data_IF_960242655416
#
_entry.id   IF_960242655416
#
_cell.length_a   1.000
_cell.length_b   1.000
_cell.length_c   1.000
_cell.angle_alpha   90.00
_cell.angle_beta   90.00
_cell.angle_gamma   90.00
#
_symmetry.space_group_name_H-M   'P 1'
#
loop_
_entity.id
_entity.type
_entity.pdbx_description
1 polymer ?
#
# COMPACT_ATOMS: atom_id res chain seq x y z
N UNK A 1 20.73 -21.67 -15.61
CA UNK A 1 21.41 -20.10 -15.11
C UNK A 1 19.56 -19.59 -14.81
N UNK A 2 20.05 -19.47 -13.09
CA UNK A 2 19.09 -18.89 -12.02
C UNK A 2 20.21 -18.22 -11.48
N UNK A 3 19.78 -16.86 -11.45
CA UNK A 3 20.72 -16.26 -9.65
C UNK A 3 19.91 -14.86 -9.71
N UNK A 4 18.75 -14.93 -9.65
CA UNK A 4 17.76 -13.33 -9.49
C UNK A 4 16.59 -13.37 -8.43
N UNK A 5 16.83 -14.59 -7.24
CA UNK A 5 15.62 -14.55 -6.50
C UNK A 5 16.07 -14.80 -5.13
N UNK A 6 17.06 -13.01 -4.55
CA UNK A 6 17.13 -13.01 -3.55
C UNK A 6 16.86 -11.44 -2.77
N UNK A 7 16.10 -10.76 -3.60
CA UNK A 7 16.23 -9.52 -3.23
C UNK A 7 14.60 -8.68 -2.65
N UNK A 8 13.62 -9.63 -1.95
CA UNK A 8 12.26 -9.52 -1.68
C UNK A 8 11.89 -9.78 -0.57
N UNK A 9 12.37 -8.93 0.37
CA UNK A 9 12.24 -9.36 1.53
C UNK A 9 12.56 -7.40 2.33
N UNK A 10 11.93 -6.28 1.58
CA UNK A 10 11.42 -5.32 2.36
C UNK A 10 10.28 -5.34 3.27
N UNK A 11 10.24 -5.92 4.19
CA UNK A 11 8.80 -5.99 5.10
C UNK A 11 8.40 -4.73 5.17
N UNK A 12 7.71 -3.91 5.24
CA UNK A 12 6.90 -3.28 5.61
C UNK A 12 6.25 -2.84 6.86
N UNK A 13 7.27 -2.24 7.66
CA UNK A 13 7.06 -2.43 8.90
C UNK A 13 6.00 -1.43 9.81
N UNK A 14 5.18 -1.81 10.05
CA UNK A 14 3.98 -1.41 10.78
C UNK A 14 4.72 -1.28 12.15
N UNK A 15 4.64 -0.05 12.80
CA UNK A 15 4.83 0.33 14.11
C UNK A 15 3.66 0.58 14.79
N UNK A 16 2.97 -0.10 15.92
CA UNK A 16 1.78 0.39 16.67
C UNK A 16 2.93 0.66 17.94
N UNK A 17 2.87 2.07 18.53
CA UNK A 17 3.56 2.60 19.72
C UNK A 17 2.91 3.44 20.11
N UNK A 18 2.22 3.61 21.62
CA UNK A 18 1.75 4.81 22.20
C UNK A 18 3.18 4.77 23.21
N UNK A 19 3.10 6.51 22.58
CA UNK A 19 4.23 7.06 24.00
C UNK A 19 3.86 8.89 23.44
N UNK A 20 3.57 8.95 24.80
CA UNK A 20 3.52 10.64 24.71
C UNK A 20 4.78 11.56 25.21
N UNK A 21 5.35 12.34 24.15
CA UNK A 21 6.37 13.39 24.78
C UNK A 21 6.15 14.29 24.51
N UNK A 22 6.32 15.11 24.81
CA UNK A 22 6.05 17.24 25.12
C UNK A 22 6.93 17.04 24.60
N UNK A 23 7.54 18.39 23.51
CA UNK A 23 8.70 18.95 23.37
C UNK A 23 8.83 19.05 21.84
N UNK A 24 8.43 20.85 21.99
CA UNK A 24 8.32 21.77 20.40
C UNK A 24 9.90 21.52 19.77
N UNK A 25 9.64 21.12 18.43
CA UNK A 25 10.55 21.67 17.56
C UNK A 25 9.74 21.29 16.53
N UNK A 26 9.81 22.76 15.65
CA UNK A 26 9.29 22.33 14.05
C UNK A 26 9.98 21.75 13.37
N UNK A 27 9.94 20.66 12.90
CA UNK A 27 10.14 19.94 11.56
C UNK A 27 8.78 19.27 10.71
N UNK A 28 9.06 19.65 9.66
CA UNK A 28 7.73 18.91 8.41
C UNK A 28 8.14 17.39 8.53
N UNK A 29 7.43 17.04 9.54
CA UNK A 29 7.04 15.60 9.08
C UNK A 29 5.83 15.23 8.40
N UNK A 30 5.18 14.71 7.40
CA UNK A 30 3.90 14.01 7.16
C UNK A 30 3.30 13.31 7.64
N UNK A 31 2.02 13.00 8.67
CA UNK A 31 1.84 11.61 9.20
C UNK A 31 1.11 11.33 8.27
N UNK A 32 0.57 9.90 8.13
CA UNK A 32 -0.25 8.97 7.88
C UNK A 32 -0.48 8.35 8.83
N UNK A 33 -1.63 9.10 9.19
CA UNK A 33 -2.91 8.18 9.50
C UNK A 33 -3.98 9.17 10.30
N UNK A 34 -5.05 8.79 9.69
CA UNK A 34 -6.22 9.79 9.43
C UNK A 34 -7.51 8.82 10.51
N UNK A 35 -7.43 8.60 11.58
CA UNK A 35 -8.21 7.95 12.59
C UNK A 35 -9.27 9.17 12.82
N UNK A 36 -10.45 8.74 11.97
CA UNK A 36 -11.65 10.22 12.48
C UNK A 36 -12.59 9.13 13.69
N UNK A 37 -12.30 9.72 14.57
CA UNK A 37 -12.90 9.45 16.10
C UNK A 37 -14.74 10.78 15.34
N UNK A 38 -15.65 9.88 15.61
CA UNK A 38 -17.01 10.81 15.60
C UNK A 38 -16.98 11.11 17.29
N UNK A 39 -17.73 12.37 17.19
CA UNK A 39 -18.11 12.98 18.99
C UNK A 39 -19.93 12.53 18.83
N UNK A 40 -19.69 11.71 19.99
CA UNK A 40 -21.15 11.57 20.42
C UNK A 40 -21.39 12.95 21.42
N UNK A 41 -22.70 13.48 20.35
CA UNK A 41 -23.31 14.94 21.27
C UNK A 41 -24.47 14.49 21.76
N UNK A 42 -24.63 14.59 22.69
CA UNK A 42 -25.66 14.85 23.69
C UNK A 42 -26.86 15.35 23.20
N UNK A 43 -28.38 14.17 23.72
CA UNK A 43 -29.20 14.94 23.75
C UNK A 43 -29.38 15.59 24.95
N UNK A 44 -30.45 16.56 25.00
CA UNK A 44 -31.31 17.70 26.17
C UNK A 44 -32.52 16.33 26.01
N UNK A 45 -33.32 16.59 27.05
CA UNK A 45 -34.84 16.30 27.49
C UNK A 45 -35.26 17.76 27.90
N UNK A 46 -36.38 17.62 27.05
CA UNK A 46 -37.04 18.45 27.81
C UNK A 46 -38.71 17.67 28.30
N UNK A 47 -39.20 18.15 29.44
CA UNK A 47 -40.06 17.79 30.16
C UNK A 47 -41.27 18.28 29.70
N UNK A 48 -42.68 17.69 29.87
CA UNK A 48 -44.00 17.66 30.23
C UNK A 48 -44.99 19.61 30.09
N UNK A 49 -46.03 19.29 29.93
CA UNK A 49 -47.37 19.27 30.40
C UNK A 49 -48.43 20.17 30.05
N UNK A 50 -49.34 19.58 29.98
CA UNK A 50 -51.03 20.27 30.22
C UNK A 50 -51.67 20.23 28.35
N UNK A 51 -52.75 19.98 28.29
CA UNK A 51 -53.96 19.68 28.97
C UNK A 51 -55.06 19.10 28.66
N UNK A 52 -55.97 18.07 29.05
CA UNK A 52 -57.22 17.52 28.44
C UNK A 52 -57.70 18.71 27.72
N UNK A 53 -58.65 18.18 26.82
CA UNK A 53 -60.00 19.19 26.08
C UNK A 53 -60.87 18.00 25.66
N UNK A 54 -61.78 17.34 26.18
CA UNK A 54 -62.72 16.53 25.91
C UNK A 54 -63.79 17.11 25.12
N UNK A 55 -63.75 16.59 23.60
CA UNK A 55 -65.05 16.99 22.93
C UNK A 55 -65.60 15.56 22.06
N UNK A 56 -66.68 15.00 22.67
CA UNK A 56 -67.55 14.30 21.84
C UNK A 56 -67.78 14.84 20.81
N UNK A 57 -67.77 14.13 19.06
CA UNK A 57 -68.16 14.36 18.07
C UNK A 57 -68.31 12.99 17.06
N UNK A 58 -69.95 12.96 17.00
CA UNK A 58 -70.47 11.40 16.32
C UNK A 58 -69.81 10.83 15.39
N UNK A 59 -69.40 9.61 15.10
CA UNK A 59 -68.96 9.04 14.21
C UNK A 59 -69.61 8.77 12.90
N UNK A 60 -69.02 9.23 12.00
CA UNK A 60 -69.69 8.66 10.12
C UNK A 60 -68.30 8.04 9.68
N UNK A 61 -68.27 6.87 9.69
CA UNK A 61 -67.60 5.81 9.15
C UNK A 61 -67.55 6.11 7.77
N UNK A 62 -66.43 7.35 6.90
CA UNK A 62 -66.41 7.02 5.84
C UNK A 62 -65.17 5.76 6.09
N UNK A 63 -65.39 4.75 4.66
CA UNK A 63 -64.05 3.98 4.51
C UNK A 63 -63.09 5.01 3.90
N UNK A 64 -62.09 4.60 4.07
CA UNK A 64 -61.09 5.39 3.64
C UNK A 64 -60.54 4.32 2.19
N UNK A 65 -60.06 4.44 1.07
CA UNK A 65 -59.33 3.96 0.06
C UNK A 65 -58.62 2.69 0.89
N UNK A 66 -57.99 1.87 0.82
CA UNK A 66 -56.63 1.28 0.85
C UNK A 66 -55.90 2.11 0.98
N UNK A 67 -54.55 3.04 1.99
CA UNK A 67 -53.47 3.66 1.26
C UNK A 67 -52.60 2.73 0.40
N UNK A 68 -51.97 3.65 -0.48
CA UNK A 68 -51.37 3.39 -2.03
C UNK A 68 -50.01 2.24 -0.79
N UNK A 69 -50.02 1.10 -1.20
CA UNK A 69 -48.78 0.33 -0.87
C UNK A 69 -47.60 1.11 -0.98
N UNK A 70 -46.59 1.21 0.01
CA UNK A 70 -45.00 1.62 -0.27
C UNK A 70 -44.50 1.36 -1.30
N UNK A 71 -43.98 2.59 -1.93
CA UNK A 71 -42.84 2.08 -3.31
C UNK A 71 -41.85 0.97 -2.70
N UNK A 72 -41.67 0.30 -3.15
CA UNK A 72 -40.33 -0.50 -2.69
C UNK A 72 -38.59 -0.08 -2.75
N UNK A 73 -38.71 1.28 -3.38
CA UNK A 73 -37.49 1.65 -4.26
C UNK A 73 -36.33 1.68 -3.40
N UNK A 74 -36.39 2.94 -1.96
CA UNK A 74 -35.51 3.66 -1.20
C UNK A 74 -35.05 2.76 0.01
N UNK A 75 -35.74 1.83 0.32
CA UNK A 75 -35.65 1.02 1.80
C UNK A 75 -34.42 -0.17 1.24
N UNK A 76 -35.23 -0.70 -0.14
CA UNK A 76 -34.01 -2.11 -0.66
C UNK A 76 -32.87 -1.59 -1.17
N UNK A 77 -32.45 -0.13 -2.36
CA UNK A 77 -31.20 -0.51 -2.26
C UNK A 77 -29.75 0.02 -0.88
N UNK A 78 -30.43 0.88 0.16
CA UNK A 78 -30.08 0.30 1.00
C UNK A 78 -29.49 -0.54 1.69
N UNK A 79 -30.24 -0.97 2.00
CA UNK A 79 -30.45 -2.66 3.31
C UNK A 79 -29.27 -3.36 1.85
N UNK A 80 -29.71 -3.28 0.35
CA UNK A 80 -28.43 -4.25 -0.16
C UNK A 80 -27.35 -3.97 -0.36
N UNK A 81 -27.28 -2.58 -0.09
CA UNK A 81 -25.34 -1.89 0.51
C UNK A 81 -25.36 -2.40 1.55
N UNK A 82 -26.06 -2.35 2.52
CA UNK A 82 -25.58 -3.21 4.34
C UNK A 82 -24.96 -4.78 3.61
N UNK A 83 -26.40 -5.60 2.98
CA UNK A 83 -25.74 -7.16 2.72
C UNK A 83 -24.38 -7.18 1.91
N UNK A 84 -24.20 -5.89 1.10
CA UNK A 84 -22.71 -6.35 0.41
C UNK A 84 -21.41 -5.66 1.62
N UNK A 85 -21.62 -4.93 2.17
CA UNK A 85 -20.68 -4.32 3.43
C UNK A 85 -20.58 -5.04 4.36
N UNK A 86 -21.40 -6.52 5.00
CA UNK A 86 -21.91 -7.58 5.21
C UNK A 86 -21.11 -8.78 4.99
N UNK A 87 -20.94 -8.90 3.51
CA UNK A 87 -20.46 -9.80 2.40
C UNK A 87 -21.52 -11.07 2.85
N UNK A 88 -22.51 -10.51 2.78
CA UNK A 88 -23.83 -11.74 2.36
C UNK A 88 -24.25 -11.32 0.67
N UNK A 89 -23.29 -11.77 -0.32
CA UNK A 89 -23.29 -11.57 -1.40
C UNK A 89 -24.65 -12.42 -2.39
N UNK A 90 -24.55 -13.44 -1.56
CA UNK A 90 -25.66 -14.69 -2.34
C UNK A 90 -27.50 -13.61 -2.54
N UNK A 91 -27.45 -13.30 -0.82
CA UNK A 91 -28.84 -12.63 -0.67
C UNK A 91 -28.73 -11.04 -1.46
N UNK A 92 -27.89 -10.51 -1.62
CA UNK A 92 -27.87 -8.72 -2.30
C UNK A 92 -27.75 -9.39 -3.69
N UNK A 93 -27.79 -10.44 -4.27
CA UNK A 93 -27.50 -10.90 -5.89
C UNK A 93 -28.98 -11.01 -5.98
N UNK A 94 -29.47 -11.94 -5.26
CA UNK A 94 -31.09 -12.08 -5.07
C UNK A 94 -32.04 -11.21 -4.90
N UNK A 95 -31.62 -10.27 -4.25
CA UNK A 95 -32.52 -8.57 -4.34
C UNK A 95 -32.72 -8.02 -5.68
N UNK A 96 -31.20 -8.02 -6.16
CA UNK A 96 -30.73 -7.32 -6.82
C UNK A 96 -31.62 -7.61 -8.68
N UNK A 97 -31.98 -9.08 -8.73
CA UNK A 97 -32.38 -9.94 -9.80
C UNK A 97 -33.47 -9.86 -9.51
N UNK A 98 -34.41 -9.36 -7.91
CA UNK A 98 -35.89 -9.22 -8.24
C UNK A 98 -36.18 -7.84 -8.43
N UNK A 99 -35.09 -6.63 -8.19
CA UNK A 99 -34.86 -5.33 -8.89
C UNK A 99 -35.22 -5.55 -9.97
N UNK A 100 -34.29 -5.44 -11.01
CA UNK A 100 -33.65 -5.38 -12.39
C UNK A 100 -35.03 -6.19 -12.85
N UNK A 101 -35.60 -7.15 -12.37
CA UNK A 101 -37.20 -7.55 -13.14
C UNK A 101 -37.98 -6.95 -13.25
N UNK A 102 -38.20 -5.48 -12.36
CA UNK A 102 -38.92 -4.01 -12.05
C UNK A 102 -39.20 -3.36 -13.87
N UNK A 103 -40.04 -2.74 -14.03
CA UNK A 103 -40.21 -2.04 -15.26
C UNK A 103 -40.45 -0.62 -15.33
N UNK A 104 -39.56 0.92 -15.52
CA UNK A 104 -38.41 -0.11 -15.70
C UNK A 104 -37.38 0.03 -14.69
N UNK A 105 -36.38 -0.60 -14.90
CA UNK A 105 -35.45 -0.99 -13.96
C UNK A 105 -34.82 -0.33 -13.35
N UNK A 106 -34.82 -0.46 -11.89
CA UNK A 106 -34.40 1.18 -10.36
C UNK A 106 -33.26 1.76 -11.00
N UNK A 107 -32.65 2.49 -10.80
CA UNK A 107 -31.17 3.19 -11.50
C UNK A 107 -30.45 2.46 -10.01
N UNK A 108 -29.05 2.01 -10.70
CA UNK A 108 -28.21 1.44 -9.55
C UNK A 108 -28.18 0.38 -9.38
N UNK A 109 -28.96 -0.42 -9.70
CA UNK A 109 -29.04 -1.98 -10.06
C UNK A 109 -27.99 -2.60 -9.81
N UNK A 110 -27.50 -2.42 -11.70
CA UNK A 110 -26.42 -3.14 -12.09
C UNK A 110 -25.51 -2.48 -12.03
N UNK A 111 -25.35 -1.19 -11.16
CA UNK A 111 -24.03 -0.95 -10.56
C UNK A 111 -23.89 -1.88 -9.37
N UNK A 112 -24.98 -1.67 -8.05
CA UNK A 112 -24.47 -2.70 -7.34
C UNK A 112 -24.24 -4.67 -7.68
N UNK A 113 -24.67 -4.84 -8.25
CA UNK A 113 -24.47 -5.89 -9.23
C UNK A 113 -22.70 -5.91 -9.58
N UNK A 114 -22.79 -4.96 -9.89
CA UNK A 114 -21.26 -5.46 -10.80
C UNK A 114 -19.80 -4.80 -9.07
N UNK A 115 -20.72 -4.23 -8.21
CA UNK A 115 -20.26 -4.13 -6.67
C UNK A 115 -19.57 -5.44 -6.12
N UNK A 116 -20.52 -6.01 -6.19
CA UNK A 116 -21.16 -7.55 -5.48
C UNK A 116 -19.84 -8.81 -6.41
N UNK A 117 -20.32 -8.65 -7.77
CA UNK A 117 -19.19 -9.17 -8.67
C UNK A 117 -17.73 -8.82 -8.10
N UNK A 118 -17.26 -7.38 -8.14
CA UNK A 118 -16.19 -7.23 -7.69
C UNK A 118 -15.72 -7.89 -6.56
N UNK A 119 -16.52 -7.14 -5.15
CA UNK A 119 -15.82 -8.10 -4.20
C UNK A 119 -15.40 -9.53 -3.89
N UNK A 120 -16.45 -10.27 -5.05
CA UNK A 120 -16.24 -11.89 -4.57
C UNK A 120 -14.85 -11.81 -6.09
N UNK A 121 -14.56 -11.14 -6.44
CA UNK A 121 -13.24 -10.88 -7.40
C UNK A 121 -13.38 -11.85 -9.01
N UNK A 122 -14.94 -11.71 -9.44
CA UNK A 122 -15.19 -12.00 -10.24
C UNK A 122 -15.47 -11.08 -11.36
N UNK A 123 -14.16 -10.58 -11.81
CA UNK A 123 -13.84 -9.47 -12.97
C UNK A 123 -14.43 -8.84 -13.86
N UNK A 124 -14.58 -10.20 -14.63
CA UNK A 124 -14.98 -10.34 -15.82
C UNK A 124 -17.01 -10.15 -15.96
N UNK A 125 -17.23 -10.45 -14.58
CA UNK A 125 -19.07 -10.32 -14.40
C UNK A 125 -18.97 -8.79 -14.19
N UNK A 126 -18.26 -8.33 -12.71
CA UNK A 126 -18.11 -7.16 -12.72
C UNK A 126 -17.86 -6.06 -13.61
N UNK A 127 -16.92 -6.24 -14.78
CA UNK A 127 -16.93 -5.21 -16.20
C UNK A 127 -17.94 -5.16 -16.92
N UNK A 128 -18.61 -6.22 -16.70
CA UNK A 128 -19.94 -6.46 -17.62
C UNK A 128 -21.43 -5.71 -16.66
N UNK A 129 -21.62 -5.60 -15.61
CA UNK A 129 -22.92 -4.96 -15.07
C UNK A 129 -22.24 -3.62 -14.64
N UNK A 130 -21.00 -3.31 -14.45
CA UNK A 130 -20.75 -1.75 -14.36
C UNK A 130 -20.91 -0.99 -15.78
N UNK A 131 -20.60 -1.89 -17.03
CA UNK A 131 -20.72 -1.45 -18.76
C UNK A 131 -22.21 -1.17 -18.78
N UNK A 132 -22.97 -2.78 -17.90
CA UNK A 132 -24.65 -2.11 -18.24
C UNK A 132 -24.89 -0.59 -17.33
N UNK A 133 -24.60 -0.57 -16.15
CA UNK A 133 -24.99 0.33 -15.50
C UNK A 133 -24.65 1.88 -15.99
N UNK A 134 -23.44 1.95 -17.36
CA UNK A 134 -23.00 2.94 -17.78
C UNK A 134 -23.71 3.24 -18.77
N UNK A 135 -24.05 1.98 -19.36
CA UNK A 135 -25.11 2.19 -20.70
C UNK A 135 -26.55 3.11 -20.23
N UNK A 136 -27.10 2.47 -18.78
CA UNK A 136 -28.57 3.30 -18.38
C UNK A 136 -28.11 4.72 -17.96
N UNK A 137 -27.18 4.98 -17.29
CA UNK A 137 -26.54 6.25 -17.10
C UNK A 137 -25.30 6.61 -17.12
N UNK A 138 -24.87 7.10 -18.48
CA UNK A 138 -23.76 8.08 -19.00
C UNK A 138 -23.13 8.64 -17.71
N UNK A 139 -23.82 9.17 -16.63
CA UNK A 139 -23.13 9.77 -15.33
C UNK A 139 -23.31 9.62 -14.53
N UNK A 140 -22.62 8.13 -14.63
CA UNK A 140 -22.43 6.99 -13.67
C UNK A 140 -21.21 7.38 -13.29
N UNK A 141 -20.24 8.18 -12.66
CA UNK A 141 -18.53 8.27 -12.47
C UNK A 141 -17.98 7.29 -11.98
N UNK A 142 -19.08 6.72 -10.65
CA UNK A 142 -18.75 5.31 -9.83
C UNK A 142 -18.37 4.36 -10.72
N UNK A 143 -19.61 3.89 -11.61
CA UNK A 143 -19.90 2.79 -12.58
C UNK A 143 -18.23 2.91 -13.49
N UNK A 144 -18.32 4.28 -14.09
CA UNK A 144 -17.22 3.88 -14.56
C UNK A 144 -16.15 3.71 -14.34
N UNK A 145 -15.86 4.40 -12.63
CA UNK A 145 -14.53 3.96 -12.42
C UNK A 145 -14.27 2.91 -12.07
N UNK A 146 -15.40 1.90 -11.26
CA UNK A 146 -14.99 0.33 -11.41
C UNK A 146 -14.93 0.00 -12.61
N UNK A 147 -15.92 -0.04 -13.39
CA UNK A 147 -15.38 -0.53 -14.68
C UNK A 147 -13.94 -0.42 -15.11
N UNK A 148 -13.57 0.31 -14.93
CA UNK A 148 -11.97 1.07 -15.37
C UNK A 148 -11.13 0.20 -14.28
N UNK A 149 -11.37 -0.16 -12.98
CA UNK A 149 -10.43 -0.83 -12.55
C UNK A 149 -10.56 -2.38 -12.30
N UNK A 150 -11.41 -2.80 -12.88
CA UNK A 150 -12.12 -4.04 -13.30
C UNK A 150 -11.54 -4.57 -14.45
N UNK A 151 -11.15 -3.44 -15.27
CA UNK A 151 -10.60 -3.97 -16.48
C UNK A 151 -8.97 -3.82 -16.68
N UNK A 152 -8.26 -3.34 -15.45
CA UNK A 152 -7.17 -2.96 -15.27
C UNK A 152 -6.91 -4.02 -14.31
N UNK A 153 -7.53 -4.83 -13.08
CA UNK A 153 -7.20 -5.74 -12.79
C UNK A 153 -7.18 -7.04 -13.81
N UNK A 154 -8.04 -6.84 -14.98
CA UNK A 154 -7.87 -8.20 -15.28
C UNK A 154 -6.69 -7.79 -16.88
N UNK A 155 -5.81 -7.09 -16.30
CA UNK A 155 -4.50 -6.80 -17.25
C UNK A 155 -5.13 -6.28 -18.41
N UNK A 156 -6.32 -5.83 -18.64
CA UNK A 156 -6.14 -4.59 -19.65
C UNK A 156 -6.18 -3.27 -19.68
N UNK A 157 -5.33 -2.85 -19.17
CA UNK A 157 -4.97 -1.33 -18.83
C UNK A 157 -5.42 -0.50 -20.22
N UNK A 158 -4.97 -0.32 -21.51
CA UNK A 158 -5.36 -0.11 -23.17
C UNK A 158 -7.18 0.11 -22.68
N UNK A 159 -7.82 -0.38 -22.46
CA UNK A 159 -9.12 -0.50 -22.27
C UNK A 159 -9.70 0.46 -20.99
N UNK A 160 -8.91 0.47 -19.34
CA UNK A 160 -9.35 1.11 -18.63
C UNK A 160 -8.77 2.50 -18.24
N UNK A 161 -7.96 2.95 -19.25
CA UNK A 161 -7.40 4.27 -19.36
C UNK A 161 -8.65 5.20 -19.99
N UNK A 162 -9.39 4.99 -20.72
CA UNK A 162 -10.43 6.43 -21.02
C UNK A 162 -11.84 6.33 -19.97
N UNK A 163 -11.94 5.04 -19.66
CA UNK A 163 -12.71 5.27 -18.28
C UNK A 163 -12.22 6.08 -17.06
N UNK A 164 -10.88 5.64 -16.90
CA UNK A 164 -10.36 6.38 -15.36
C UNK A 164 -10.10 7.45 -16.01
N UNK A 165 -9.97 8.01 -17.38
CA UNK A 165 -9.84 9.63 -17.64
C UNK A 165 -11.55 10.22 -17.86
N UNK A 166 -12.35 9.66 -17.95
CA UNK A 166 -13.26 10.44 -17.46
C UNK A 166 -13.88 10.28 -16.23
N UNK A 167 -13.59 9.37 -15.65
CA UNK A 167 -14.02 9.34 -13.91
C UNK A 167 -13.04 10.27 -13.24
N UNK A 168 -12.06 10.70 -13.53
CA UNK A 168 -10.68 11.26 -12.37
C UNK A 168 -11.04 12.55 -12.23
N UNK A 169 -11.94 13.47 -12.99
CA UNK A 169 -12.49 15.10 -13.15
C UNK A 169 -13.78 15.11 -11.87
N UNK A 170 -13.92 13.82 -11.05
CA UNK A 170 -14.97 13.57 -10.59
C UNK A 170 -14.53 13.49 -9.24
N UNK A 171 -15.07 14.32 -8.45
CA UNK A 171 -14.48 14.32 -6.72
C UNK A 171 -15.51 13.47 -5.91
N UNK A 172 -16.07 12.05 -6.52
CA UNK A 172 -16.73 10.96 -6.17
C UNK A 172 -16.24 10.30 -5.45
N UNK A 173 -16.22 10.50 -3.39
CA UNK A 173 -15.25 10.07 -2.50
C UNK A 173 -15.65 8.01 -2.82
N UNK A 174 -14.71 7.85 -3.60
CA UNK A 174 -14.47 5.81 -3.55
C UNK A 174 -13.34 5.94 -2.52
N UNK A 175 -13.18 4.30 -2.05
CA UNK A 175 -12.14 4.12 -1.85
C UNK A 175 -10.83 3.74 -2.82
N UNK A 176 -11.57 3.67 -3.51
CA UNK A 176 -10.26 3.38 -5.02
C UNK A 176 -9.86 5.18 -5.82
N UNK A 177 -8.71 5.12 -5.68
CA UNK A 177 -7.93 6.25 -6.26
C UNK A 177 -8.08 6.38 -7.84
N UNK A 178 -8.40 6.71 -8.53
CA UNK A 178 -8.83 7.11 -9.89
C UNK A 178 -7.28 7.34 -10.97
N UNK A 179 -6.82 8.31 -10.07
CA UNK A 179 -5.43 9.21 -10.51
C UNK A 179 -3.95 7.78 -10.19
N UNK A 180 -4.17 7.35 -8.94
CA UNK A 180 -3.30 6.28 -8.77
C UNK A 180 -3.52 4.77 -9.85
N UNK A 181 -4.50 4.74 -9.94
CA UNK A 181 -4.64 3.51 -11.13
C UNK A 181 -4.40 3.61 -12.39
N UNK A 182 -5.03 4.83 -12.72
CA UNK A 182 -4.42 5.50 -14.10
C UNK A 182 -3.18 5.96 -14.27
N UNK A 183 -2.43 6.19 -13.49
CA UNK A 183 -0.79 6.00 -13.44
C UNK A 183 -0.15 5.01 -13.68
N UNK A 184 -1.13 3.96 -13.22
CA UNK A 184 0.06 2.34 -12.86
C UNK A 184 -0.69 2.25 -14.32
N UNK A 185 -2.04 2.32 -15.43
CA UNK A 185 -2.23 1.88 -16.50
C UNK A 185 -1.89 2.65 -17.51
N UNK A 186 -1.16 4.03 -17.16
CA UNK A 186 -0.20 5.11 -18.38
C UNK A 186 1.10 3.91 -18.34
N UNK A 187 1.80 3.13 -16.97
CA UNK A 187 3.45 2.61 -16.87
C UNK A 187 2.96 1.70 -17.60
N UNK A 188 2.06 0.64 -17.53
CA UNK A 188 2.16 -0.92 -18.40
C UNK A 188 1.50 -0.50 -19.53
N UNK A 189 1.29 0.79 -20.06
CA UNK A 189 1.15 1.33 -21.58
C UNK A 189 1.88 2.02 -22.38
N UNK A 190 3.22 2.25 -21.31
CA UNK A 190 4.57 2.61 -21.58
C UNK A 190 4.49 4.19 -21.18
N UNK A 191 3.08 4.75 -21.30
CA UNK A 191 2.91 6.38 -21.32
C UNK A 191 3.59 7.12 -20.08
N UNK A 192 4.82 7.01 -20.06
CA UNK A 192 5.93 6.95 -18.64
C UNK A 192 5.47 8.94 -18.15
N UNK A 193 5.36 9.88 -19.06
CA UNK A 193 4.82 11.13 -18.56
C UNK A 193 3.81 11.36 -18.34
N UNK A 194 2.40 10.73 -18.58
CA UNK A 194 1.37 10.14 -18.27
C UNK A 194 0.99 9.93 -17.20
N UNK A 195 1.67 8.79 -16.53
CA UNK A 195 2.18 8.13 -15.14
C UNK A 195 2.13 9.14 -14.63
N UNK A 196 3.44 10.03 -14.77
CA UNK A 196 3.97 10.72 -13.96
C UNK A 196 2.69 12.17 -13.29
N UNK A 197 2.24 12.67 -14.21
CA UNK A 197 1.21 13.52 -14.41
C UNK A 197 0.04 13.14 -13.30
N UNK A 198 -0.08 11.65 -13.72
CA UNK A 198 -1.47 10.84 -12.74
C UNK A 198 -0.92 10.99 -11.70
N UNK A 199 -0.35 10.56 -11.13
CA UNK A 199 0.63 9.99 -9.93
C UNK A 199 0.92 11.50 -9.01
N UNK A 200 1.20 12.89 -9.78
CA UNK A 200 1.99 14.04 -9.70
C UNK A 200 0.22 14.72 -8.75
N UNK A 201 -1.03 14.42 -9.78
CA UNK A 201 -2.14 14.56 -9.35
C UNK A 201 -2.92 14.07 -8.02
N UNK A 202 -2.83 13.02 -7.93
CA UNK A 202 -2.57 12.14 -6.66
C UNK A 202 -2.91 12.92 -5.70
N UNK A 203 -0.78 12.94 -5.58
CA UNK A 203 -0.34 13.32 -4.25
C UNK A 203 -0.47 14.75 -4.33
N UNK A 204 -1.07 15.80 -5.28
CA UNK A 204 -0.79 17.13 -4.95
C UNK A 204 0.05 17.95 -5.53
N UNK A 205 0.82 17.26 -6.37
CA UNK A 205 2.70 17.72 -6.88
C UNK A 205 2.34 18.51 -7.72
N UNK A 206 2.37 19.65 -8.42
CA UNK A 206 2.80 19.98 -9.74
C UNK A 206 3.56 18.82 -10.60
N UNK A 207 2.74 18.83 -12.09
CA UNK A 207 3.36 17.73 -12.59
C UNK A 207 4.72 17.81 -13.21
N UNK A 208 5.37 18.75 -13.15
CA UNK A 208 6.82 19.00 -13.75
C UNK A 208 7.72 19.15 -12.58
N UNK A 209 7.29 19.76 -11.35
CA UNK A 209 8.19 19.61 -10.29
C UNK A 209 9.04 18.29 -9.76
N UNK A 210 10.29 18.73 -9.29
CA UNK A 210 11.17 17.86 -8.57
C UNK A 210 10.68 16.39 -7.81
N UNK A 211 9.41 16.93 -6.78
CA UNK A 211 8.73 15.26 -6.16
C UNK A 211 8.38 14.64 -7.22
N UNK A 212 7.46 15.12 -8.21
CA UNK A 212 6.73 14.52 -9.52
C UNK A 212 7.57 13.84 -9.77
N UNK A 213 8.23 14.07 -9.98
CA UNK A 213 9.82 13.23 -11.10
C UNK A 213 9.97 11.86 -10.11
N UNK A 214 10.73 12.24 -8.66
CA UNK A 214 11.44 11.33 -7.98
C UNK A 214 10.43 10.48 -7.69
N UNK A 215 8.75 10.95 -6.97
CA UNK A 215 8.20 9.97 -7.10
C UNK A 215 7.58 8.32 -8.55
N UNK A 216 7.41 9.29 -9.41
CA UNK A 216 7.42 8.23 -10.15
C UNK A 216 8.80 8.11 -10.80
N UNK A 217 9.76 7.77 -10.45
CA UNK A 217 10.72 6.98 -10.41
C UNK A 217 10.83 6.00 -9.04
N UNK A 218 10.40 6.41 -7.82
CA UNK A 218 9.97 5.48 -7.03
C UNK A 218 8.74 4.72 -7.30
N UNK A 219 7.68 4.61 -7.94
CA UNK A 219 6.95 3.55 -8.30
C UNK A 219 7.27 2.40 -9.12
N UNK A 220 8.20 3.63 -10.50
CA UNK A 220 8.68 2.83 -11.86
C UNK A 220 10.25 1.64 -11.36
N UNK A 221 10.51 2.10 -10.51
CA UNK A 221 11.31 1.09 -9.49
C UNK A 221 11.01 -0.12 -9.09
N UNK A 222 9.44 -0.21 -8.15
CA UNK A 222 8.50 -0.91 -7.48
C UNK A 222 8.51 -1.88 -8.77
N UNK A 223 7.81 -1.08 -9.59
CA UNK A 223 7.77 -2.32 -11.20
C UNK A 223 9.02 -2.42 -11.98
N UNK A 224 10.15 -2.99 -11.31
CA UNK A 224 10.97 -2.51 -11.91
C UNK A 224 11.60 -2.52 -13.99
N UNK A 225 10.82 -1.47 -13.92
CA UNK A 225 11.42 0.13 -14.69
C UNK A 225 12.48 0.69 -14.84
N UNK A 226 13.54 0.09 -14.52
CA UNK A 226 14.56 0.40 -14.05
C UNK A 226 15.21 1.36 -14.76
N UNK A 227 15.42 1.62 -16.17
CA UNK A 227 15.92 2.53 -16.76
C UNK A 227 15.38 3.65 -16.54
N UNK A 228 13.63 4.02 -16.86
CA UNK A 228 12.57 4.92 -17.10
C UNK A 228 12.36 5.39 -15.48
N UNK A 229 12.68 4.70 -14.24
CA UNK A 229 12.96 5.18 -13.14
C UNK A 229 14.29 5.80 -13.19
N UNK A 230 15.46 4.97 -13.47
CA UNK A 230 16.48 6.43 -13.82
C UNK A 230 16.56 7.58 -14.27
N UNK A 231 16.05 7.97 -15.49
CA UNK A 231 15.95 8.73 -16.34
C UNK A 231 14.96 10.18 -15.08
N UNK A 232 13.63 9.06 -14.49
CA UNK A 232 13.02 9.96 -14.00
C UNK A 232 13.85 10.51 -12.91
N UNK A 233 14.84 9.49 -11.73
CA UNK A 233 15.22 10.24 -10.60
C UNK A 233 16.53 11.62 -11.01
N UNK A 234 17.14 11.09 -12.49
CA UNK A 234 18.43 11.99 -12.71
C UNK A 234 17.56 13.20 -13.00
N UNK A 235 16.06 13.30 -13.45
CA UNK A 235 15.29 14.51 -14.06
C UNK A 235 15.48 15.21 -12.75
N UNK A 236 14.64 14.71 -11.83
CA UNK A 236 14.12 15.06 -10.70
C UNK A 236 15.96 15.85 -10.13
N UNK A 237 16.76 15.53 -9.86
CA UNK A 237 18.09 15.95 -9.20
C UNK A 237 18.59 17.29 -10.51
N UNK A 238 18.39 17.07 -11.96
CA UNK A 238 18.32 18.10 -12.52
C UNK A 238 18.31 19.28 -12.40
N UNK A 239 16.65 18.81 -11.87
CA UNK A 239 15.48 20.18 -11.17
C UNK A 239 16.03 20.75 -10.22
N UNK A 240 16.75 19.82 -8.96
CA UNK A 240 16.65 20.52 -7.69
C UNK A 240 17.99 19.15 -6.89
N UNK A 241 18.98 20.01 -7.05
CA UNK A 241 20.44 18.75 -6.72
C UNK A 241 20.16 18.36 -5.71
N UNK A 242 19.05 19.36 -4.98
CA UNK A 242 19.28 18.86 -2.96
C UNK A 242 18.07 18.91 -2.49
N UNK A 243 17.29 18.15 -3.81
CA UNK A 243 16.46 17.20 -3.32
C UNK A 243 15.99 16.15 -2.58
N UNK A 244 15.50 15.83 -1.28
CA UNK A 244 15.60 14.69 -0.07
C UNK A 244 15.28 13.68 -0.58
N UNK A 245 16.03 12.79 -0.36
CA UNK A 245 16.19 11.11 -1.18
C UNK A 245 15.88 10.97 -2.14
N UNK A 246 16.80 12.09 -2.89
CA UNK A 246 16.55 11.98 -4.89
C UNK A 246 18.21 10.76 -5.17
N UNK A 247 19.26 11.13 -4.18
CA UNK A 247 20.09 10.42 -4.65
C UNK A 247 20.18 9.54 -4.06
N UNK A 248 19.55 8.92 -2.46
CA UNK A 248 19.11 7.46 -2.10
C UNK A 248 18.47 6.77 -3.13
N UNK A 249 17.28 7.44 -4.08
CA UNK A 249 16.68 6.29 -4.53
C UNK A 249 17.65 6.45 -6.20
N UNK A 250 18.29 7.02 -6.63
CA UNK A 250 18.76 6.71 -7.69
C UNK A 250 20.12 5.66 -7.15
N UNK A 251 20.36 5.68 -6.47
CA UNK A 251 21.68 4.39 -5.65
C UNK A 251 20.89 3.28 -6.01
N UNK A 252 19.33 3.12 -5.21
CA UNK A 252 18.74 1.99 -4.58
C UNK A 252 18.28 1.34 -6.39
N UNK A 253 18.44 2.56 -7.24
CA UNK A 253 18.68 2.03 -8.49
C UNK A 253 19.18 1.61 -9.63
N UNK A 254 20.48 2.32 -8.92
CA UNK A 254 21.61 1.67 -9.66
C UNK A 254 22.28 0.35 -8.67
N UNK A 255 22.19 -0.03 -8.05
CA UNK A 255 22.28 -1.37 -6.82
C UNK A 255 21.24 -2.22 -8.23
N UNK A 256 19.68 -1.73 -8.00
CA UNK A 256 18.73 -2.84 -9.01
C UNK A 256 19.42 -3.53 -10.66
N UNK A 257 20.18 -2.53 -11.53
CA UNK A 257 20.83 -2.52 -12.22
C UNK A 257 22.11 -2.98 -12.22
N UNK A 258 23.05 -3.17 -11.05
CA UNK A 258 24.31 -3.80 -10.80
C UNK A 258 25.53 -2.83 -11.39
N UNK A 259 25.08 -1.51 -11.20
CA UNK A 259 25.98 -0.60 -11.12
C UNK A 259 26.52 -0.23 -10.01
N UNK A 260 27.46 -0.86 -9.20
CA UNK A 260 27.71 -1.14 -7.93
C UNK A 260 28.62 0.17 -7.21
N UNK A 261 29.16 0.67 -8.31
CA UNK A 261 30.19 2.29 -7.87
C UNK A 261 29.00 3.40 -8.05
N UNK A 262 28.22 3.34 -9.22
CA UNK A 262 27.57 4.12 -8.95
C UNK A 262 26.89 4.83 -7.82
N UNK A 263 26.17 3.34 -7.69
CA UNK A 263 25.46 4.10 -6.47
C UNK A 263 25.83 4.08 -4.87
N UNK A 264 26.74 3.81 -4.94
CA UNK A 264 28.06 4.20 -3.58
C UNK A 264 28.33 5.49 -3.64
N UNK A 265 28.70 5.86 -4.55
CA UNK A 265 28.29 7.57 -4.92
C UNK A 265 27.73 8.28 -4.83
N UNK A 266 26.13 7.67 -5.74
CA UNK A 266 25.06 8.61 -5.16
C UNK A 266 24.48 8.58 -3.44
N UNK A 267 24.73 7.14 -2.69
CA UNK A 267 24.59 6.85 -1.43
C UNK A 267 25.60 7.91 -0.94
N UNK A 268 26.72 8.43 -1.06
CA UNK A 268 27.63 8.65 -0.65
C UNK A 268 27.35 10.76 -0.44
N UNK A 269 26.50 10.97 -1.89
CA UNK A 269 25.99 11.99 -2.02
C UNK A 269 25.00 12.59 -0.97
N UNK A 270 23.46 11.41 -0.88
CA UNK A 270 22.96 11.30 -0.55
C UNK A 270 23.34 11.87 1.63
N UNK A 271 24.55 11.08 2.10
CA UNK A 271 24.98 11.27 3.44
C UNK A 271 25.26 12.24 3.38
N UNK A 272 26.03 13.13 2.00
CA UNK A 272 26.31 14.80 2.68
C UNK A 272 25.37 15.44 2.89
N UNK A 273 24.05 15.53 2.50
CA UNK A 273 23.11 16.35 1.95
C UNK A 273 22.01 15.72 3.25
N UNK A 274 22.07 14.36 4.40
CA UNK A 274 20.92 13.55 4.73
C UNK A 274 21.80 13.05 6.18
N UNK A 275 22.92 13.43 6.40
CA UNK A 275 23.88 12.79 6.92
C UNK A 275 23.24 11.88 8.88
N UNK A 276 21.76 12.18 8.75
CA UNK A 276 21.08 11.70 10.45
C UNK A 276 19.75 10.67 9.87
N UNK A 277 19.93 10.44 8.43
CA UNK A 277 18.60 9.23 7.66
C UNK A 277 19.03 7.85 8.02
N UNK A 278 18.76 7.55 8.68
CA UNK A 278 19.23 6.02 8.83
C UNK A 278 19.31 4.71 7.82
N UNK A 279 17.95 4.74 7.24
CA UNK A 279 18.23 4.19 6.46
C UNK A 279 19.28 3.84 5.00
N UNK A 280 19.61 5.00 5.03
CA UNK A 280 20.86 5.32 3.90
C UNK A 280 22.17 4.87 4.66
N UNK A 281 22.16 4.68 5.30
CA UNK A 281 23.70 3.76 6.26
C UNK A 281 23.45 2.59 6.23
N UNK A 282 22.03 1.71 5.74
CA UNK A 282 21.93 0.23 5.57
C UNK A 282 22.38 -0.20 4.62
N UNK A 283 22.27 0.98 3.25
CA UNK A 283 22.22 0.82 1.76
C UNK A 283 23.80 1.11 1.51
N UNK A 284 23.90 2.14 2.24
CA UNK A 284 25.90 1.79 2.08
C UNK A 284 26.56 0.52 2.60
N UNK A 285 25.99 0.08 3.68
CA UNK A 285 26.55 -0.78 4.48
C UNK A 285 25.97 -1.73 3.58
N UNK A 286 25.07 -2.44 2.71
CA UNK A 286 25.13 -3.37 2.30
C UNK A 286 25.80 -3.22 0.37
N UNK A 287 25.71 -1.68 0.15
CA UNK A 287 26.73 -1.81 -0.85
C UNK A 287 27.94 -2.00 -0.85
N UNK A 288 28.83 -1.68 0.35
CA UNK A 288 30.25 -1.79 0.70
C UNK A 288 30.53 -3.32 1.40
N UNK A 289 29.34 -4.17 1.50
CA UNK A 289 29.67 -5.41 1.50
C UNK A 289 29.43 -6.07 -0.05
N UNK A 290 28.81 -5.97 -0.82
CA UNK A 290 29.02 -5.96 -2.30
C UNK A 290 30.05 -5.53 -3.13
N UNK A 291 31.00 -4.36 -2.87
CA UNK A 291 32.09 -4.11 -3.19
C UNK A 291 32.81 -4.67 -1.99
N UNK A 292 33.30 -5.24 -1.44
CA UNK A 292 34.17 -5.74 -0.59
C UNK A 292 35.02 -5.04 0.42
N UNK A 293 34.36 -4.01 0.62
CA UNK A 293 34.67 -2.84 1.48
C UNK A 293 34.58 -3.07 2.87
N UNK A 294 34.38 -4.00 3.30
CA UNK A 294 33.95 -3.99 4.87
C UNK A 294 34.66 -3.64 6.02
N UNK A 295 35.44 -2.73 5.97
CA UNK A 295 35.57 -1.54 6.77
C UNK A 295 34.94 -0.47 7.06
N UNK A 296 34.09 0.04 5.73
CA UNK A 296 33.37 0.84 5.35
C UNK A 296 31.72 0.45 5.82
N UNK A 297 31.76 -0.80 5.46
CA UNK A 297 30.67 -1.08 5.70
C UNK A 297 30.44 -1.63 7.28
N UNK A 298 31.32 -1.78 7.65
CA UNK A 298 30.93 -1.92 9.26
C UNK A 298 31.16 -0.38 9.54
N UNK A 299 31.85 0.59 9.64
CA UNK A 299 31.11 2.03 9.97
C UNK A 299 29.90 2.22 9.63
N UNK A 300 28.84 1.97 8.19
CA UNK A 300 27.91 2.33 7.96
C UNK A 300 27.21 1.96 8.27
N UNK A 301 26.97 0.50 8.76
CA UNK A 301 25.95 -0.10 9.67
C UNK A 301 25.98 -0.15 11.61
N UNK A 302 27.26 0.38 12.18
CA UNK A 302 27.33 0.81 13.27
C UNK A 302 26.66 2.43 13.37
N UNK A 303 26.47 3.26 12.31
CA UNK A 303 26.46 4.50 12.35
C UNK A 303 24.44 4.31 11.98
N UNK A 304 23.74 2.90 11.12
CA UNK A 304 22.77 3.00 11.24
C UNK A 304 21.93 2.33 12.78
N UNK A 305 23.08 1.63 12.91
CA UNK A 305 21.90 1.39 15.00
C UNK A 305 22.45 2.14 15.51
N UNK A 306 23.58 3.61 15.51
CA UNK A 306 23.56 4.35 16.62
C UNK A 306 21.64 5.42 15.99
N UNK A 307 21.56 5.24 15.38
CA UNK A 307 20.73 6.06 14.27
C UNK A 307 19.38 5.59 14.77
N UNK A 308 19.20 4.04 14.66
CA UNK A 308 17.94 3.52 14.87
C UNK A 308 18.19 1.97 15.55
N UNK A 309 18.04 2.16 16.74
CA UNK A 309 18.85 0.93 17.56
C UNK A 309 17.62 -0.44 17.27
N UNK A 310 15.89 -0.10 17.11
CA UNK A 310 14.83 -0.64 16.53
C UNK A 310 15.12 -1.49 15.71
N UNK A 311 15.96 -0.97 14.40
CA UNK A 311 16.03 -1.90 13.20
C UNK A 311 16.65 -2.96 13.16
N UNK A 312 16.32 -4.47 12.76
CA UNK A 312 17.18 -5.36 12.55
C UNK A 312 17.99 -5.31 11.88
N UNK A 313 18.02 -4.77 10.50
CA UNK A 313 18.34 -5.24 9.06
C UNK A 313 20.40 -5.21 9.83
N UNK A 314 20.36 -3.58 9.80
CA UNK A 314 21.52 -3.38 10.36
C UNK A 314 22.50 -4.48 11.04
N UNK A 315 22.04 -5.34 12.15
CA UNK A 315 22.41 -6.12 13.19
C UNK A 315 22.99 -6.93 12.21
N UNK A 316 22.03 -7.39 11.72
CA UNK A 316 22.35 -9.02 10.21
C UNK A 316 22.98 -8.56 9.31
N UNK A 317 23.29 -7.28 8.81
CA UNK A 317 23.99 -7.28 7.76
C UNK A 317 25.96 -6.98 8.58
N UNK A 318 25.59 -6.15 10.09
CA UNK A 318 27.26 -6.32 10.56
C UNK A 318 27.32 -7.56 11.27
N UNK A 319 26.58 -8.97 11.14
CA UNK A 319 27.33 -10.10 11.34
C UNK A 319 27.84 -10.97 10.30
N UNK A 320 26.96 -10.48 9.19
CA UNK A 320 27.84 -10.96 8.22
C UNK A 320 28.97 -10.03 7.98
N UNK A 321 28.88 -9.35 8.12
CA UNK A 321 30.39 -8.62 7.70
C UNK A 321 31.40 -8.96 8.77
N UNK A 322 31.38 -8.79 9.79
CA UNK A 322 31.66 -9.66 10.98
C UNK A 322 32.75 -11.35 10.84
N UNK A 323 31.66 -11.90 10.19
CA UNK A 323 32.06 -13.23 9.60
C UNK A 323 32.99 -13.10 8.29
N UNK A 324 32.63 -12.34 7.23
CA UNK A 324 33.36 -11.91 6.13
C UNK A 324 34.91 -11.53 6.72
N UNK A 325 34.67 -10.58 8.14
CA UNK A 325 36.26 -10.06 8.63
C UNK A 325 36.68 -11.56 9.37
N UNK A 326 36.30 -12.47 9.24
CA UNK A 326 36.75 -13.46 10.51
C UNK A 326 36.72 -13.45 11.92
N UNK A 327 35.72 -13.02 12.26
CA UNK A 327 35.17 -12.65 13.87
C UNK A 327 33.94 -13.25 13.99
N UNK A 328 33.72 -14.42 14.14
CA UNK A 328 32.62 -14.79 14.11
C UNK A 328 32.23 -14.76 15.76
N UNK A 329 33.01 -14.61 16.80
CA UNK A 329 32.32 -14.50 18.40
C UNK A 329 31.21 -13.26 18.09
N UNK A 330 32.03 -12.04 17.51
CA UNK A 330 31.34 -10.78 17.72
C UNK A 330 30.04 -11.01 16.41
N UNK A 331 29.99 -11.64 15.65
CA UNK A 331 29.05 -12.14 14.91
C UNK A 331 27.76 -12.89 15.48
N UNK A 332 28.42 -13.40 16.46
CA UNK A 332 27.48 -14.12 17.32
C UNK A 332 26.72 -13.17 17.76
N UNK A 333 27.21 -12.26 19.21
CA UNK A 333 26.37 -11.33 19.39
C UNK A 333 25.80 -10.39 18.76
N UNK A 334 26.04 -10.09 17.84
CA UNK A 334 25.15 -9.16 16.57
C UNK A 334 23.97 -9.67 16.23
N UNK A 335 24.16 -11.11 15.43
CA UNK A 335 23.23 -12.12 15.25
C UNK A 335 21.90 -12.73 16.56
N UNK A 336 22.44 -12.56 17.70
CA UNK A 336 21.47 -12.97 18.37
C UNK A 336 20.97 -12.07 18.90
N UNK A 337 21.11 -10.39 18.99
CA UNK A 337 20.82 -9.54 18.73
C UNK A 337 19.53 -9.24 18.26
N UNK A 338 19.91 -9.55 17.03
CA UNK A 338 18.74 -9.56 15.84
C UNK A 338 17.47 -10.48 15.58
N UNK A 339 18.13 -11.68 16.57
CA UNK A 339 16.81 -12.89 16.95
C UNK A 339 16.13 -12.74 18.26
N UNK A 340 16.81 -11.77 19.24
CA UNK A 340 16.04 -10.84 19.95
C UNK A 340 14.73 -10.33 20.06
N UNK A 341 15.25 -9.42 18.73
CA UNK A 341 14.10 -8.23 17.66
C UNK A 341 13.49 -9.26 17.15
N UNK A 342 13.69 -9.67 16.49
CA UNK A 342 12.66 -10.86 15.13
C UNK A 342 13.01 -12.25 15.23
N UNK A 343 12.41 -12.95 15.61
CA UNK A 343 12.79 -14.57 16.38
C UNK A 343 12.63 -15.13 15.23
N UNK A 344 11.73 -14.77 13.90
CA UNK A 344 11.08 -15.32 12.44
C UNK A 344 12.15 -15.20 11.84
N UNK A 345 13.61 -14.11 11.75
CA UNK A 345 14.64 -13.54 10.81
C UNK A 345 15.23 -15.18 10.17
N UNK A 346 14.74 -15.68 9.15
CA UNK A 346 15.45 -17.13 8.87
C UNK A 346 17.48 -16.71 7.93
N UNK A 347 17.31 -15.44 7.84
CA UNK A 347 19.12 -15.10 7.04
C UNK A 347 19.75 -14.77 8.51
N UNK A 348 18.90 -14.39 9.80
CA UNK A 348 20.03 -14.36 10.88
C UNK A 348 20.54 -15.37 11.07
N UNK A 349 19.20 -16.92 11.39
CA UNK A 349 19.17 -17.88 11.71
C UNK A 349 20.92 -18.43 10.85
N UNK A 350 20.31 -18.51 9.69
CA UNK A 350 21.36 -18.80 8.52
C UNK A 350 22.55 -18.24 8.96
N UNK A 351 23.10 -16.89 9.14
CA UNK A 351 24.44 -16.16 9.72
C UNK A 351 24.65 -16.61 11.03
N UNK A 352 23.90 -16.66 12.07
CA UNK A 352 24.33 -17.34 13.19
C UNK A 352 24.73 -18.94 13.15
N UNK A 353 24.27 -19.84 12.42
CA UNK A 353 24.75 -20.82 12.15
C UNK A 353 25.98 -21.08 11.58
N UNK A 354 26.37 -20.13 10.20
CA UNK A 354 27.59 -19.87 10.29
C UNK A 354 28.65 -19.49 11.25
N UNK A 355 28.00 -18.72 11.90
CA UNK A 355 29.06 -17.57 13.11
C UNK A 355 29.38 -19.11 14.27
N UNK A 356 28.51 -19.81 14.81
CA UNK A 356 28.74 -20.96 15.55
C UNK A 356 29.22 -21.97 14.50
N UNK A 357 29.05 -22.56 13.61
CA UNK A 357 30.47 -23.26 12.87
C UNK A 357 31.33 -22.64 13.03
N UNK A 358 31.75 -21.69 12.72
CA UNK A 358 32.95 -21.03 12.64
C UNK A 358 34.14 -20.95 13.82
N UNK A 359 33.39 -20.72 15.07
CA UNK A 359 33.30 -20.78 16.51
C UNK A 359 33.49 -22.57 17.28
N UNK A 360 33.11 -23.33 16.12
CA UNK A 360 33.49 -25.50 16.66
C UNK A 360 32.30 -25.30 17.07
N UNK A 361 31.04 -24.70 17.40
CA UNK A 361 29.82 -25.54 17.98
C UNK A 361 28.83 -25.64 17.34
N UNK A 362 29.22 -26.98 16.29
CA UNK A 362 28.93 -27.51 15.52
C UNK A 362 27.30 -28.27 16.06
N UNK A 363 26.51 -28.43 17.02
CA UNK A 363 25.37 -28.62 17.32
C UNK A 363 24.57 -27.63 17.43
N UNK A 364 24.79 -26.37 17.66
CA UNK A 364 24.31 -25.03 17.88
C UNK A 364 23.82 -24.34 16.12
N UNK A 365 24.89 -24.89 15.61
CA UNK A 365 24.70 -24.39 14.01
C UNK A 365 23.84 -25.16 13.74
N UNK A 366 24.03 -26.51 13.55
CA UNK A 366 23.03 -27.59 13.22
C UNK A 366 21.54 -26.99 13.59
N UNK A 367 20.92 -26.71 14.66
CA UNK A 367 20.02 -25.63 15.12
C UNK A 367 19.54 -24.76 14.82
N UNK A 368 20.20 -23.98 14.45
CA UNK A 368 20.01 -22.78 13.75
C UNK A 368 20.00 -22.68 12.09
N UNK A 369 20.18 -23.47 11.54
CA UNK A 369 20.57 -23.92 10.12
C UNK A 369 18.93 -24.57 9.75
N UNK A 370 18.57 -25.55 10.86
CA UNK A 370 17.42 -26.36 10.71
C UNK A 370 16.05 -25.03 10.86
N UNK A 371 16.51 -24.01 11.89
CA UNK A 371 15.07 -23.82 12.19
C UNK A 371 15.18 -22.22 11.06
N UNK A 372 16.16 -21.75 10.23
CA UNK A 372 16.08 -21.45 9.03
C UNK A 372 14.89 -21.82 8.42
N UNK A 373 15.69 -22.89 7.87
CA UNK A 373 15.15 -23.99 6.97
C UNK A 373 13.33 -23.80 7.40
N UNK A 374 12.87 -24.42 8.06
CA UNK A 374 11.31 -24.50 8.62
C UNK A 374 10.75 -23.17 8.47
N UNK A 375 11.15 -21.94 8.63
CA UNK A 375 10.82 -20.36 8.70
C UNK A 375 11.11 -19.68 7.04
N UNK A 376 11.85 -20.45 6.17
CA UNK A 376 11.99 -20.01 4.76
C UNK A 376 10.48 -21.01 4.25
N UNK A 377 10.54 -22.37 4.34
CA UNK A 377 9.57 -23.20 4.05
C UNK A 377 8.24 -23.00 4.52
N UNK A 378 7.95 -22.59 5.32
CA UNK A 378 7.15 -22.14 6.28
C UNK A 378 6.05 -20.47 5.59
N UNK A 379 7.20 -19.66 4.79
CA UNK A 379 7.08 -18.80 4.20
C UNK A 379 6.48 -18.35 2.25
N UNK A 380 7.33 -19.87 1.97
CA UNK A 380 7.42 -19.78 0.64
C UNK A 380 5.82 -20.00 0.08
N UNK A 381 4.85 -21.00 0.75
CA UNK A 381 3.41 -20.77 0.18
C UNK A 381 2.80 -18.89 0.53
N UNK A 382 3.32 -18.65 0.82
CA UNK A 382 2.38 -16.81 1.36
C UNK A 382 3.86 -16.14 0.28
N UNK A 383 4.62 -16.27 0.00
CA UNK A 383 4.76 -15.64 -1.43
C UNK A 383 4.49 -16.15 -2.93
N UNK A 384 3.75 -17.17 -3.18
CA UNK A 384 3.34 -17.65 -4.48
C UNK A 384 2.26 -17.79 -4.49
N UNK A 385 1.32 -16.89 -3.21
CA UNK A 385 0.11 -16.39 -3.19
C UNK A 385 -0.18 -14.80 -3.83
N UNK A 386 1.06 -14.32 -3.95
CA UNK A 386 1.36 -12.18 -3.65
C UNK A 386 2.08 -12.52 -5.50
N UNK A 387 2.00 -13.70 -6.21
CA UNK A 387 2.12 -13.41 -7.38
C UNK A 387 1.13 -14.01 -8.26
#
# INVERSE_FOLDING_TARGET
MPVLASCNSLSVYRTNGSGTVTGRARASAFPVSLRFTVPSMLKPQFSLIFLLAFCLSSASAQQQPPAPTPAPSATSIAHIQQLIDSNHFADALQQLDALANQHPEPPGVERMRGMVYYEQTDLPAAASAFAKAVAQNPGDLQAILMQGVSLFRMGKPALAIPLLEQSHTSMARTNVDANYVLGLCYMDTRRYDDARRAFAAEYGFPPDSPSAYLLAARLMLRREYLPIAEQSARKALALDPKLPLAHLLLGEIELAQSKLPDAISDFEQERALNPLYPGLYDRLGDAYIRSGEFDKAQHSLDRAIILEPSSTGPFILLGKVLLKQKNPAMATMYLQHALQMDPSNYMAHSLLGQAYRAVGRTEDASREFQTAEKIQAANMPKLQAMH
#
